data_IF_120333614678
#
_entry.id   IF_120333614678
#
_cell.length_a   1.000
_cell.length_b   1.000
_cell.length_c   1.000
_cell.angle_alpha   90.00
_cell.angle_beta   90.00
_cell.angle_gamma   90.00
#
_symmetry.space_group_name_H-M   'P 1'
#
loop_
_entity.id
_entity.type
_entity.pdbx_description
1 polymer ?
#
# COMPACT_ATOMS: atom_id res chain seq x y z
N UNK A 1 -1.76 -7.35 6.67
CA UNK A 1 -0.76 -7.67 8.01
C UNK A 1 -0.54 -8.55 8.39
N UNK A 2 -1.74 -9.50 8.76
CA UNK A 2 -1.64 -11.57 9.08
C UNK A 2 -0.62 -12.11 8.51
N UNK A 3 -0.95 -12.17 7.29
CA UNK A 3 -0.15 -13.49 6.61
C UNK A 3 2.00 -12.71 6.34
N UNK A 4 2.10 -11.48 6.37
CA UNK A 4 3.89 -11.28 6.98
C UNK A 4 4.01 -11.43 8.15
N UNK A 5 3.25 -11.38 9.27
CA UNK A 5 2.98 -11.52 10.71
C UNK A 5 3.66 -13.47 11.30
N UNK A 6 2.57 -14.15 10.29
CA UNK A 6 2.31 -15.47 9.80
C UNK A 6 3.81 -15.96 9.61
N UNK A 7 4.02 -15.42 8.30
CA UNK A 7 5.18 -15.39 7.94
C UNK A 7 6.38 -15.72 9.03
N UNK A 8 7.02 -14.67 9.45
CA UNK A 8 7.65 -13.91 10.59
C UNK A 8 7.89 -15.32 11.71
N UNK A 9 6.21 -15.28 12.21
CA UNK A 9 6.52 -16.64 13.10
C UNK A 9 6.80 -18.17 12.67
N UNK A 10 6.26 -18.41 11.86
CA UNK A 10 6.42 -19.90 11.06
C UNK A 10 8.47 -20.04 10.80
N UNK A 11 8.82 -18.62 10.14
CA UNK A 11 10.25 -18.75 9.77
C UNK A 11 10.79 -18.97 10.68
N UNK A 12 10.43 -18.13 12.18
CA UNK A 12 11.07 -18.38 13.24
C UNK A 12 11.25 -19.71 13.96
N UNK A 13 9.87 -20.15 13.96
CA UNK A 13 9.83 -21.73 14.26
C UNK A 13 10.75 -23.24 13.54
N UNK A 14 10.27 -23.18 11.59
CA UNK A 14 11.57 -23.51 11.41
C UNK A 14 12.73 -23.75 12.13
N UNK A 15 13.47 -22.30 11.74
CA UNK A 15 14.42 -22.38 11.83
C UNK A 15 15.22 -22.24 13.45
N UNK A 16 14.25 -22.75 14.23
CA UNK A 16 14.45 -23.36 15.73
C UNK A 16 14.19 -24.57 16.16
N UNK A 17 14.49 -25.78 14.67
CA UNK A 17 14.06 -26.95 14.75
C UNK A 17 13.10 -27.53 15.59
N UNK A 18 12.07 -26.65 15.86
CA UNK A 18 10.91 -26.75 16.10
C UNK A 18 9.95 -27.13 15.24
N UNK A 19 9.89 -27.12 14.23
CA UNK A 19 8.95 -27.16 12.72
C UNK A 19 8.67 -29.05 12.23
N UNK A 20 7.16 -28.89 12.80
CA UNK A 20 6.16 -29.75 12.74
C UNK A 20 6.16 -30.19 11.07
N UNK A 21 6.75 -31.20 10.12
CA UNK A 21 6.78 -30.93 8.68
C UNK A 21 5.33 -30.51 7.90
N UNK A 22 4.22 -29.99 8.88
CA UNK A 22 2.85 -29.10 8.29
C UNK A 22 3.12 -27.67 8.02
N UNK A 23 4.36 -27.54 9.18
CA UNK A 23 4.72 -25.85 8.85
C UNK A 23 5.48 -25.33 7.73
N UNK A 24 6.13 -26.36 7.82
CA UNK A 24 6.95 -26.19 5.66
C UNK A 24 6.31 -26.10 4.76
N UNK A 25 5.37 -26.67 4.52
CA UNK A 25 4.22 -26.71 3.88
C UNK A 25 3.33 -25.54 3.51
N UNK A 26 2.59 -24.81 5.26
CA UNK A 26 2.08 -23.81 5.20
C UNK A 26 3.19 -22.49 5.02
N UNK A 27 4.20 -22.60 5.09
CA UNK A 27 5.20 -21.33 4.61
C UNK A 27 5.24 -21.53 3.05
N UNK A 28 5.49 -22.31 2.53
CA UNK A 28 5.46 -22.25 1.22
C UNK A 28 4.11 -21.76 0.78
N UNK A 29 3.30 -22.05 0.97
CA UNK A 29 1.30 -21.33 0.67
C UNK A 29 1.93 -19.88 1.36
N UNK A 30 2.18 -19.67 2.15
CA UNK A 30 2.44 -17.76 2.15
C UNK A 30 3.33 -17.40 1.27
N UNK A 31 4.38 -17.61 1.47
CA UNK A 31 5.32 -17.38 0.35
C UNK A 31 4.68 -17.33 -0.93
N UNK A 32 3.89 -18.21 -1.44
CA UNK A 32 3.29 -18.10 -2.79
C UNK A 32 2.45 -17.10 -2.93
N UNK A 33 1.68 -16.70 -1.94
CA UNK A 33 0.64 -15.37 -1.61
C UNK A 33 0.95 -14.69 -1.68
N UNK A 34 2.12 -13.86 -0.65
CA UNK A 34 2.81 -12.82 -0.59
C UNK A 34 3.87 -12.57 -1.85
N UNK A 35 4.42 -13.62 -3.50
CA UNK A 35 4.51 -13.37 -4.02
C UNK A 35 3.50 -12.83 -5.31
N UNK A 36 2.70 -13.24 -5.06
CA UNK A 36 1.36 -13.39 -6.20
C UNK A 36 0.54 -11.78 -5.49
N UNK A 37 0.48 -11.16 -4.63
CA UNK A 37 0.40 -9.64 -4.38
C UNK A 37 1.70 -8.41 -4.16
N UNK A 38 2.79 -9.55 -5.06
CA UNK A 38 3.91 -8.23 -4.79
C UNK A 38 4.59 -7.56 -3.59
N UNK A 39 3.95 -8.40 -2.11
CA UNK A 39 4.05 -7.65 -1.12
C UNK A 39 5.21 -6.92 -0.72
N UNK A 40 5.99 -7.43 -1.40
CA UNK A 40 7.74 -6.83 -1.46
C UNK A 40 7.75 -5.20 -2.40
N UNK A 41 6.88 -5.36 -3.01
CA UNK A 41 7.43 -4.27 -3.90
C UNK A 41 6.25 -2.76 -3.00
N UNK A 42 4.95 -3.42 -2.45
CA UNK A 42 3.91 -2.37 -1.75
C UNK A 42 4.60 -1.62 -1.37
N UNK A 43 5.32 -1.21 -0.48
CA UNK A 43 6.08 -0.27 0.28
C UNK A 43 6.68 0.76 -0.63
N UNK A 44 7.30 0.35 -1.36
CA UNK A 44 8.09 1.21 -2.49
C UNK A 44 6.83 2.24 -3.41
N UNK A 45 6.16 1.07 -3.73
CA UNK A 45 4.45 1.58 -4.30
C UNK A 45 4.01 2.84 -3.83
N UNK A 46 3.25 2.77 -2.75
CA UNK A 46 3.25 3.56 -1.57
C UNK A 46 3.77 4.37 -0.87
N UNK A 47 5.16 4.57 -1.25
CA UNK A 47 6.28 5.81 -1.04
C UNK A 47 5.69 6.46 -2.15
N UNK A 48 5.80 6.20 -3.69
CA UNK A 48 5.50 6.80 -4.94
C UNK A 48 4.46 7.68 -4.59
N UNK A 49 3.06 6.69 -4.36
CA UNK A 49 2.13 7.18 -4.29
C UNK A 49 1.57 8.51 -3.60
N UNK A 50 2.30 8.50 -2.21
CA UNK A 50 1.87 9.52 -1.03
C UNK A 50 3.32 10.87 -1.15
N UNK A 51 4.19 10.36 -1.77
CA UNK A 51 5.19 11.45 -2.37
C UNK A 51 4.37 12.54 -3.13
N UNK A 52 3.92 11.90 -4.33
CA UNK A 52 3.59 12.22 -5.83
C UNK A 52 1.66 13.35 -5.11
N UNK A 53 1.33 12.96 -3.72
CA UNK A 53 0.29 13.74 -3.33
C UNK A 53 0.81 14.38 -2.28
N UNK A 54 2.44 14.58 -2.21
CA UNK A 54 3.03 15.68 -1.31
C UNK A 54 3.08 15.21 0.18
N UNK A 55 3.22 14.00 0.07
CA UNK A 55 4.01 13.35 1.51
C UNK A 55 5.47 13.22 1.27
N UNK A 56 6.15 14.27 2.52
CA UNK A 56 7.67 13.67 2.59
C UNK A 56 8.08 12.64 3.04
N UNK A 57 8.92 11.91 3.25
CA UNK A 57 9.61 10.50 3.45
C UNK A 57 9.43 10.62 5.56
N UNK A 58 9.39 12.12 5.72
CA UNK A 58 8.99 12.29 6.91
C UNK A 58 7.99 11.77 7.62
N UNK A 59 6.93 12.44 6.34
CA UNK A 59 5.19 12.28 7.34
C UNK A 59 4.99 11.26 6.62
N UNK A 60 5.20 10.06 6.25
CA UNK A 60 5.43 8.61 5.59
C UNK A 60 5.48 8.03 6.93
N UNK A 61 6.43 8.39 7.62
CA UNK A 61 6.63 7.61 9.26
C UNK A 61 5.91 8.20 10.62
N UNK A 62 4.90 9.18 9.96
CA UNK A 62 3.80 9.75 10.83
C UNK A 62 2.62 9.08 11.46
N UNK A 63 2.28 9.07 12.49
CA UNK A 63 1.38 8.60 12.53
C UNK A 63 -0.32 9.13 12.18
N UNK A 64 -1.38 8.47 11.67
CA UNK A 64 -2.43 9.11 10.98
C UNK A 64 -3.13 9.97 11.40
N UNK A 65 -2.97 10.26 13.02
CA UNK A 65 -3.54 10.87 13.98
C UNK A 65 -3.35 12.40 14.33
N UNK A 66 -2.21 12.74 13.85
CA UNK A 66 -1.44 13.64 13.70
C UNK A 66 -1.61 14.55 12.97
N UNK A 67 -2.06 14.39 11.77
CA UNK A 67 -2.69 14.88 10.53
C UNK A 67 -3.89 15.63 10.60
N UNK A 68 -3.99 16.62 9.66
CA UNK A 68 -4.79 17.20 9.14
C UNK A 68 -6.11 16.69 8.83
N UNK A 69 -7.36 16.94 8.67
CA UNK A 69 -8.31 17.02 8.17
C UNK A 69 -8.23 16.74 6.42
N UNK A 70 -7.82 17.76 6.02
CA UNK A 70 -6.96 17.56 4.56
C UNK A 70 -6.10 16.93 4.27
N UNK A 71 -5.22 16.99 4.97
CA UNK A 71 -4.10 15.57 5.17
C UNK A 71 -4.69 13.87 5.63
N UNK A 72 -5.46 13.62 5.75
CA UNK A 72 -6.43 12.51 5.68
C UNK A 72 -6.89 12.37 5.00
N UNK A 73 -7.54 12.95 4.31
CA UNK A 73 -8.57 13.16 2.50
C UNK A 73 -7.42 12.91 1.95
N UNK A 74 -6.06 13.18 1.65
CA UNK A 74 -5.05 12.66 0.54
C UNK A 74 -4.60 11.74 0.95
N UNK A 75 -4.36 11.10 2.39
CA UNK A 75 -4.16 9.37 2.90
C UNK A 75 -5.53 8.78 2.23
N UNK A 76 -6.41 9.22 2.24
CA UNK A 76 -7.76 8.27 2.33
C UNK A 76 -7.68 7.95 0.36
N UNK A 77 -7.15 9.56 -0.45
CA UNK A 77 -6.92 8.89 -2.12
C UNK A 77 -5.79 8.23 -2.29
N UNK A 78 -4.87 9.12 -1.71
CA UNK A 78 -3.71 7.22 -1.62
C UNK A 78 -4.13 5.77 -1.39
N UNK A 79 -4.53 5.35 -0.34
CA UNK A 79 -5.08 4.72 -0.39
C UNK A 79 -5.81 3.99 -1.09
N UNK A 80 -6.81 4.38 -2.02
CA UNK A 80 -7.82 4.29 -3.07
C UNK A 80 -7.10 3.84 -4.76
N UNK A 81 -6.04 4.91 -4.82
CA UNK A 81 -4.49 4.68 -5.80
C UNK A 81 -4.10 3.65 -5.12
N UNK A 82 -3.59 3.31 -4.16
CA UNK A 82 -3.20 1.77 -3.89
C UNK A 82 -3.81 0.75 -4.12
N UNK A 83 -4.69 0.74 -3.51
CA UNK A 83 -5.58 -0.68 -3.85
C UNK A 83 -6.15 -1.20 -5.36
N UNK A 84 -5.74 0.06 -6.42
CA UNK A 84 -6.33 -0.39 -7.56
C UNK A 84 -7.14 -1.35 -8.01
N UNK A 85 -8.81 -0.64 -7.55
CA UNK A 85 -9.93 -1.25 -7.96
C UNK A 85 -10.14 -0.92 -9.70
N UNK A 86 -11.02 -2.38 -9.80
CA UNK A 86 -11.53 -2.34 -11.11
C UNK A 86 -12.58 -0.54 -11.78
N UNK A 87 -13.08 0.17 -10.42
CA UNK A 87 -13.94 1.12 -10.66
C UNK A 87 -13.12 1.88 -9.60
N UNK A 88 -12.68 2.78 -9.90
CA UNK A 88 -12.74 3.76 -9.21
C UNK A 88 -13.41 4.92 -9.56
N UNK A 89 -14.08 5.17 -8.02
CA UNK A 89 -14.72 6.89 -8.34
C UNK A 89 -14.66 7.88 -7.61
N UNK A 90 -14.09 9.15 -7.74
CA UNK A 90 -13.25 10.34 -7.42
C UNK A 90 -14.34 11.49 -7.34
N UNK A 91 -14.63 12.06 -6.29
CA UNK A 91 -15.71 12.86 -6.08
C UNK A 91 -14.58 14.06 -5.74
N UNK A 92 -14.47 15.58 -6.95
CA UNK A 92 -13.77 16.42 -6.16
C UNK A 92 -12.38 16.00 -5.67
N UNK A 93 -11.28 15.08 -6.63
CA UNK A 93 -9.83 14.81 -6.19
C UNK A 93 -8.91 15.89 -5.98
N UNK A 94 -9.38 16.99 -6.61
CA UNK A 94 -8.16 18.41 -6.55
C UNK A 94 -8.38 19.25 -5.38
N UNK A 95 -9.48 19.29 -4.70
CA UNK A 95 -9.82 20.28 -4.14
C UNK A 95 -8.70 20.54 -2.81
N UNK A 96 -8.54 19.38 -2.24
CA UNK A 96 -7.34 19.53 -0.96
C UNK A 96 -6.15 18.94 -1.69
N UNK A 97 -5.53 19.38 -3.20
CA UNK A 97 -4.70 19.45 -3.57
C UNK A 97 -3.85 20.58 -4.40
N UNK A 98 -2.33 20.60 -3.73
CA UNK A 98 -1.70 21.69 -4.40
C UNK A 98 -1.39 21.46 -6.08
N UNK A 99 -1.11 22.79 -6.55
CA UNK A 99 -0.58 22.51 -8.10
C UNK A 99 -0.11 21.33 -8.50
N UNK A 100 1.24 21.05 -7.94
CA UNK A 100 2.37 20.10 -8.10
C UNK A 100 1.57 18.51 -7.79
N UNK A 101 0.89 18.56 -6.94
CA UNK A 101 0.18 17.21 -6.39
C UNK A 101 -1.05 16.75 -7.62
N UNK A 102 -1.57 17.98 -8.44
CA UNK A 102 -2.83 18.10 -9.40
C UNK A 102 -1.88 17.45 -10.34
N UNK A 103 -0.78 17.91 -10.79
CA UNK A 103 -0.31 17.77 -12.01
C UNK A 103 0.26 16.25 -11.67
N UNK A 104 0.65 15.66 -10.61
CA UNK A 104 1.20 14.49 -10.55
C UNK A 104 -0.11 13.12 -10.45
N UNK A 105 -0.88 13.82 -10.15
CA UNK A 105 -2.71 13.20 -9.93
C UNK A 105 -2.92 12.59 -11.20
N UNK A 106 -2.97 13.75 -12.14
CA UNK A 106 -3.45 14.24 -14.02
C UNK A 106 -2.58 12.83 -14.32
N UNK A 107 -1.19 13.00 -14.17
CA UNK A 107 -0.30 11.94 -15.41
C UNK A 107 -0.23 10.49 -14.50
N UNK A 108 -0.93 10.64 -13.26
CA UNK A 108 -0.82 9.12 -12.36
C UNK A 108 -2.69 8.57 -13.44
N UNK A 109 -3.09 9.30 -13.66
CA UNK A 109 -4.35 8.90 -13.81
C UNK A 109 -4.73 8.58 -15.54
N UNK A 110 -3.94 9.04 -16.00
CA UNK A 110 -3.61 8.71 -17.30
C UNK A 110 -3.23 7.45 -17.91
N UNK A 111 -2.23 6.74 -16.81
CA UNK A 111 -1.64 5.28 -16.66
C UNK A 111 -2.53 4.49 -16.56
N UNK A 112 -3.83 4.33 -16.15
CA UNK A 112 -4.90 3.85 -15.07
C UNK A 112 -5.52 2.82 -16.11
N UNK A 113 -5.34 1.63 -15.87
CA UNK A 113 -5.77 0.53 -16.79
C UNK A 113 -6.95 0.15 -16.76
N UNK A 114 -8.11 0.34 -15.80
CA UNK A 114 -9.54 0.65 -15.51
C UNK A 114 -10.00 1.76 -15.50
N UNK A 115 -11.64 1.33 -14.93
CA UNK A 115 -12.34 2.24 -15.03
C UNK A 115 -12.26 3.49 -14.21
N UNK A 116 -12.32 4.60 -14.37
CA UNK A 116 -12.22 5.89 -13.52
C UNK A 116 -13.41 6.90 -14.05
N UNK A 117 -14.03 7.33 -12.87
CA UNK A 117 -15.43 8.14 -12.76
C UNK A 117 -15.49 9.49 -12.19
#
# INVERSE_FOLDING_TARGET
EELLKEEKELTARVNSGRGIGTEGARLSEIYARLEEIEADKAPARASVILAGLGFSAKMQQQTTKEFSGGWRMRLALARALFARPDLLLLDEPTNMLDVKAIIWLENYLQTWQSTIL
#
